data_IF_997723256092
#
_entry.id   IF_997723256092
#
_cell.length_a   1.000
_cell.length_b   1.000
_cell.length_c   1.000
_cell.angle_alpha   90.00
_cell.angle_beta   90.00
_cell.angle_gamma   90.00
#
_symmetry.space_group_name_H-M   'P 1'
#
loop_
_entity.id
_entity.type
_entity.pdbx_description
1 polymer ?
#
# COMPACT_ATOMS: atom_id res chain seq x y z
N UNK A 1 50.93 -12.88 17.56
CA UNK A 1 50.89 -13.50 15.76
C UNK A 1 50.11 -14.77 16.17
N UNK A 2 48.84 -14.88 16.56
CA UNK A 2 47.97 -14.34 15.11
C UNK A 2 46.16 -14.59 16.36
N UNK A 3 45.72 -12.77 15.49
CA UNK A 3 44.19 -12.76 16.54
C UNK A 3 43.09 -13.68 16.18
N UNK A 4 41.97 -13.48 17.11
CA UNK A 4 40.53 -13.42 16.69
C UNK A 4 40.33 -14.47 15.72
N UNK A 5 38.94 -14.85 15.68
CA UNK A 5 38.16 -15.38 15.03
C UNK A 5 36.94 -16.06 15.63
N UNK A 6 35.72 -14.91 15.97
CA UNK A 6 34.37 -14.87 16.78
C UNK A 6 33.74 -15.63 15.62
N UNK A 7 33.24 -17.15 15.85
CA UNK A 7 32.31 -16.76 14.37
C UNK A 7 30.69 -16.56 14.73
N UNK A 8 31.02 -15.34 14.38
CA UNK A 8 29.36 -14.72 14.15
C UNK A 8 27.81 -16.11 14.01
N UNK A 9 27.25 -16.28 14.78
CA UNK A 9 26.07 -16.62 14.84
C UNK A 9 25.07 -16.40 13.90
N UNK A 10 24.22 -16.76 12.73
CA UNK A 10 23.98 -16.03 12.23
C UNK A 10 22.30 -16.51 12.32
N UNK A 11 22.28 -15.01 13.35
CA UNK A 11 21.17 -14.51 14.07
C UNK A 11 20.15 -13.59 12.47
N UNK A 12 19.57 -14.50 12.43
CA UNK A 12 18.11 -13.31 12.23
C UNK A 12 17.88 -12.33 12.41
N UNK A 13 17.86 -11.28 11.62
CA UNK A 13 17.47 -9.91 11.81
C UNK A 13 16.11 -9.70 12.63
N UNK A 14 16.25 -10.01 14.10
CA UNK A 14 15.05 -9.83 14.54
C UNK A 14 14.61 -8.41 14.78
N UNK A 15 13.59 -8.27 13.87
CA UNK A 15 12.68 -6.88 13.87
C UNK A 15 11.80 -7.59 14.23
N UNK A 16 11.60 -6.52 15.72
CA UNK A 16 10.14 -6.57 16.59
C UNK A 16 8.81 -6.40 15.45
N UNK A 17 8.61 -7.04 15.09
CA UNK A 17 7.48 -7.25 13.95
C UNK A 17 6.12 -7.63 14.21
N UNK A 18 5.15 -6.77 14.58
CA UNK A 18 3.59 -7.28 14.95
C UNK A 18 3.05 -7.49 13.85
N UNK A 19 1.68 -8.61 13.27
CA UNK A 19 1.08 -8.86 12.73
C UNK A 19 -0.16 -8.35 12.55
N UNK A 20 -0.66 -7.12 11.40
CA UNK A 20 -1.57 -6.22 11.52
C UNK A 20 -2.55 -6.70 10.51
N UNK A 21 -2.48 -7.73 9.81
CA UNK A 21 -3.46 -7.94 8.90
C UNK A 21 -3.03 -9.06 7.79
N UNK A 22 -4.23 -10.53 7.14
CA UNK A 22 -3.76 -11.22 6.79
C UNK A 22 -4.60 -11.68 5.32
N UNK A 23 -5.73 -10.82 4.92
CA UNK A 23 -6.65 -10.95 4.49
C UNK A 23 -6.43 -11.63 2.67
N UNK A 24 -5.13 -11.31 1.96
CA UNK A 24 -5.17 -10.87 0.92
C UNK A 24 -3.23 -11.30 0.52
N UNK A 25 -2.68 -11.13 1.69
CA UNK A 25 -0.90 -10.71 1.82
C UNK A 25 -0.75 -10.33 3.47
N UNK A 26 0.10 -11.04 4.29
CA UNK A 26 0.54 -10.75 5.08
C UNK A 26 1.20 -9.23 5.59
N UNK A 27 0.66 -8.79 6.36
CA UNK A 27 1.21 -7.13 6.95
C UNK A 27 1.17 -7.14 8.45
N UNK A 28 2.70 -6.37 8.25
CA UNK A 28 3.66 -6.31 9.31
C UNK A 28 3.66 -5.06 9.53
N UNK A 29 3.61 -4.35 10.96
CA UNK A 29 4.56 -3.00 11.55
C UNK A 29 6.23 -3.88 11.44
N UNK A 30 6.58 -2.48 11.07
CA UNK A 30 8.41 -2.94 11.51
C UNK A 30 9.27 -1.63 11.93
N UNK A 31 8.94 -2.10 13.05
CA UNK A 31 10.35 -0.78 13.54
C UNK A 31 11.56 -0.86 13.10
N UNK A 32 12.22 0.42 12.46
CA UNK A 32 13.69 0.45 12.02
C UNK A 32 14.04 0.66 12.86
N UNK A 33 15.73 1.02 12.97
CA UNK A 33 16.70 0.98 13.75
C UNK A 33 16.93 2.64 14.02
N UNK A 34 16.29 3.61 13.36
CA UNK A 34 16.37 4.92 13.30
C UNK A 34 15.53 5.84 13.71
N UNK A 35 14.36 4.35 14.10
CA UNK A 35 12.95 4.75 15.13
C UNK A 35 11.85 4.71 14.09
N UNK A 36 11.99 5.18 12.97
CA UNK A 36 10.85 5.34 11.96
C UNK A 36 9.70 3.97 12.30
N UNK A 37 8.49 3.78 12.12
CA UNK A 37 7.25 2.81 12.33
C UNK A 37 7.56 2.37 10.18
N UNK A 38 7.28 1.54 9.67
CA UNK A 38 6.86 1.13 8.32
C UNK A 38 6.05 0.09 8.10
N UNK A 39 5.18 -0.13 7.09
CA UNK A 39 4.09 -0.95 7.00
C UNK A 39 4.93 -2.07 5.80
N UNK A 40 4.84 -3.29 6.11
CA UNK A 40 6.03 -4.50 5.43
C UNK A 40 4.28 -5.27 4.32
N UNK A 41 4.24 -5.43 3.40
CA UNK A 41 3.06 -6.42 2.70
C UNK A 41 4.17 -7.75 2.58
N UNK A 42 3.46 -8.87 2.65
CA UNK A 42 4.86 -9.21 1.69
C UNK A 42 4.24 -10.35 0.61
N UNK A 43 4.59 -10.81 -0.28
CA UNK A 43 3.54 -11.75 -0.88
C UNK A 43 3.24 -12.79 -0.40
N UNK A 44 2.38 -13.32 -0.78
CA UNK A 44 1.38 -14.92 -0.54
C UNK A 44 2.37 -15.84 -1.36
N UNK A 45 2.36 -16.95 -1.06
CA UNK A 45 3.11 -18.17 -1.66
C UNK A 45 2.87 -18.75 -2.85
N UNK A 46 0.99 -18.14 -3.04
CA UNK A 46 -0.42 -18.17 -4.21
C UNK A 46 0.39 -16.92 -4.96
N UNK A 47 1.61 -16.04 -4.94
CA UNK A 47 1.24 -14.55 -5.71
C UNK A 47 0.21 -13.95 -5.49
N UNK A 48 -0.73 -14.04 -4.98
CA UNK A 48 -1.89 -13.50 -4.50
C UNK A 48 -1.23 -12.24 -4.30
N UNK A 49 -2.19 -11.10 -4.30
CA UNK A 49 -2.40 -9.55 -4.16
C UNK A 49 -1.21 -8.63 -4.86
N UNK A 50 -0.65 -9.12 -5.88
CA UNK A 50 -0.11 -8.20 -6.70
C UNK A 50 0.49 -6.92 -6.15
N UNK A 51 1.67 -6.65 -5.75
CA UNK A 51 1.98 -6.17 -5.00
C UNK A 51 2.78 -4.32 -5.15
N UNK A 52 3.24 -4.96 -6.73
CA UNK A 52 3.19 -4.18 -8.00
C UNK A 52 1.80 -2.99 -8.17
N UNK A 53 1.19 -3.60 -8.28
CA UNK A 53 0.37 -2.79 -8.83
C UNK A 53 -0.61 -1.96 -7.37
N UNK A 54 -0.62 -2.67 -6.34
CA UNK A 54 -0.99 -2.20 -5.38
C UNK A 54 -0.22 -0.77 -4.85
N UNK A 55 0.95 -0.66 -4.87
CA UNK A 55 1.93 0.40 -4.48
C UNK A 55 2.28 1.17 -5.68
N UNK A 56 1.89 0.97 -6.80
CA UNK A 56 0.74 1.51 -8.27
C UNK A 56 -0.17 2.49 -7.70
N UNK A 57 -1.06 1.97 -7.58
CA UNK A 57 -2.54 2.41 -6.89
C UNK A 57 -2.33 3.79 -5.74
N UNK A 58 -1.71 3.16 -4.81
CA UNK A 58 -1.68 4.28 -3.49
C UNK A 58 -0.31 5.54 -4.23
N UNK A 59 0.37 5.46 -5.01
CA UNK A 59 1.24 6.56 -5.75
C UNK A 59 -0.13 7.33 -6.55
N UNK A 60 -0.43 6.75 -7.61
CA UNK A 60 -1.27 6.96 -8.25
C UNK A 60 -2.61 7.92 -7.64
N UNK A 61 -2.70 7.68 -6.36
CA UNK A 61 -3.69 8.27 -5.42
C UNK A 61 -3.02 9.27 -4.78
N UNK A 62 -1.93 9.39 -4.24
CA UNK A 62 -1.53 10.49 -3.56
C UNK A 62 -0.68 11.47 -4.70
N UNK A 63 -0.49 10.91 -6.15
CA UNK A 63 0.00 12.18 -6.95
C UNK A 63 -1.25 12.69 -7.27
N UNK A 64 -2.65 12.21 -7.78
CA UNK A 64 -3.72 12.54 -8.62
C UNK A 64 -4.62 13.16 -7.60
N UNK A 65 -4.49 13.20 -6.78
CA UNK A 65 -5.52 13.44 -5.36
C UNK A 65 -4.83 14.08 -4.08
N UNK A 66 -6.05 14.88 -3.69
CA UNK A 66 -5.64 15.27 -2.00
C UNK A 66 -5.78 14.15 -1.19
N UNK A 67 -6.07 12.61 -1.21
CA UNK A 67 -6.13 11.91 -0.32
C UNK A 67 -5.09 11.50 0.16
N UNK A 68 -5.59 11.32 1.81
CA UNK A 68 -3.74 11.41 2.92
C UNK A 68 -3.67 9.06 2.22
N UNK A 69 -2.94 9.15 1.29
CA UNK A 69 -2.68 7.73 0.92
C UNK A 69 -1.07 7.42 1.40
N UNK A 70 -0.82 5.97 2.31
CA UNK A 70 0.80 6.17 2.81
C UNK A 70 1.72 6.39 1.50
N UNK A 71 2.95 6.82 2.03
CA UNK A 71 3.72 6.99 1.08
C UNK A 71 4.31 5.57 0.45
N UNK A 72 4.29 5.10 -0.73
CA UNK A 72 5.17 3.80 -0.75
C UNK A 72 6.98 4.39 -1.04
N UNK A 73 7.82 3.15 -0.29
CA UNK A 73 9.28 3.20 -0.23
C UNK A 73 9.92 2.52 -0.98
N UNK A 74 9.02 1.52 -0.74
CA UNK A 74 9.30 0.11 -2.00
C UNK A 74 8.43 -0.88 -2.22
N UNK A 75 8.86 -0.64 -3.97
CA UNK A 75 7.27 -2.16 -4.15
C UNK A 75 8.35 -2.79 -5.17
N UNK A 76 8.10 -4.48 -4.92
CA UNK A 76 8.48 -5.17 -5.92
C UNK A 76 7.56 -6.58 -5.75
N UNK A 77 7.29 -7.71 -6.77
CA UNK A 77 6.49 -8.66 -6.71
C UNK A 77 6.57 -9.68 -5.09
N UNK A 78 7.53 -9.00 -4.47
CA UNK A 78 8.02 -9.75 -3.10
C UNK A 78 7.21 -9.12 -2.06
N UNK A 79 7.42 -7.54 -1.63
CA UNK A 79 7.39 -7.00 -1.02
C UNK A 79 7.14 -5.39 -1.25
N UNK A 80 5.87 -4.77 -0.58
CA UNK A 80 5.35 -3.42 -0.79
C UNK A 80 5.89 -2.97 0.86
N UNK A 81 6.53 -1.63 1.11
CA UNK A 81 6.73 -1.24 1.90
C UNK A 81 6.59 0.23 1.72
N UNK A 82 5.44 0.70 2.68
CA UNK A 82 4.80 2.01 3.43
C UNK A 82 5.04 2.39 4.63
N UNK A 83 4.73 3.45 4.71
CA UNK A 83 4.32 4.68 5.39
C UNK A 83 3.80 3.78 6.62
N UNK A 84 3.80 3.88 8.00
CA UNK A 84 2.80 3.50 8.90
C UNK A 84 1.99 4.87 9.11
N UNK A 85 0.63 4.36 8.80
CA UNK A 85 -0.11 5.51 9.47
C UNK A 85 -1.40 5.41 10.56
N UNK A 86 -0.42 6.22 11.80
CA UNK A 86 -1.02 5.78 13.14
C UNK A 86 -2.67 5.82 13.03
N UNK A 87 -3.47 4.77 13.79
CA UNK A 87 -4.92 5.29 13.94
C UNK A 87 -5.22 4.45 15.23
N UNK A 88 -5.56 4.92 16.28
CA UNK A 88 -6.67 4.30 16.74
C UNK A 88 -7.92 3.41 16.83
N UNK A 89 -8.75 3.49 15.55
CA UNK A 89 -9.65 3.09 14.91
C UNK A 89 -11.33 3.91 16.02
N UNK A 90 -10.80 5.36 16.24
CA UNK A 90 -11.92 6.34 16.91
C UNK A 90 -12.41 6.91 15.40
N UNK A 91 -13.77 6.87 15.52
CA UNK A 91 -14.39 7.27 14.00
C UNK A 91 -15.37 8.21 14.44
N UNK A 92 -14.96 9.76 14.46
CA UNK A 92 -15.75 10.63 15.42
C UNK A 92 -16.30 11.24 14.20
N UNK A 93 -17.50 12.24 14.11
CA UNK A 93 -18.28 13.07 13.06
C UNK A 93 -17.51 14.07 12.28
N UNK A 94 -16.18 14.10 13.25
CA UNK A 94 -15.50 15.34 12.27
C UNK A 94 -14.53 14.24 11.31
N UNK A 95 -14.12 13.32 12.04
CA UNK A 95 -13.30 12.56 10.70
C UNK A 95 -14.56 11.84 9.71
N UNK A 96 -15.50 11.92 9.48
CA UNK A 96 -16.41 11.58 8.74
C UNK A 96 -16.80 12.28 7.83
N UNK A 97 -17.07 13.77 8.18
CA UNK A 97 -16.95 14.99 7.92
C UNK A 97 -16.15 14.88 6.52
N UNK A 98 -14.73 15.07 7.09
CA UNK A 98 -12.94 15.00 6.70
C UNK A 98 -13.22 13.84 5.35
N UNK A 99 -13.58 12.97 5.76
CA UNK A 99 -13.55 11.65 4.72
C UNK A 99 -14.47 11.71 3.86
N UNK A 100 -15.62 12.29 3.82
CA UNK A 100 -16.43 12.99 2.64
C UNK A 100 -16.28 13.47 1.71
N UNK A 101 -15.33 14.60 2.26
CA UNK A 101 -14.41 15.81 1.76
C UNK A 101 -14.03 15.59 0.85
N UNK A 102 -12.59 14.65 1.61
CA UNK A 102 -11.52 13.86 0.86
C UNK A 102 -12.68 12.93 -0.26
N UNK A 103 -13.42 12.78 -0.53
CA UNK A 103 -13.87 11.31 -1.17
C UNK A 103 -14.52 12.11 -2.15
N UNK A 104 -15.73 13.24 -1.95
CA UNK A 104 -16.10 14.26 -3.15
C UNK A 104 -14.96 15.11 -4.02
N UNK A 105 -13.93 14.95 -3.30
CA UNK A 105 -13.00 15.62 -3.81
C UNK A 105 -12.40 14.42 -5.12
N UNK A 106 -11.86 13.78 -4.71
CA UNK A 106 -11.52 12.00 -5.73
C UNK A 106 -12.11 12.30 -6.48
N UNK A 107 -13.87 12.02 -6.44
CA UNK A 107 -14.70 11.80 -7.30
C UNK A 107 -15.15 13.00 -8.36
N UNK A 108 -14.73 14.40 -8.42
CA UNK A 108 -14.39 15.80 -8.76
C UNK A 108 -13.08 15.82 -9.99
N UNK A 109 -12.16 14.48 -9.81
CA UNK A 109 -11.34 14.45 -10.90
C UNK A 109 -11.80 13.86 -12.37
N UNK A 110 -11.34 14.83 -12.98
CA UNK A 110 -11.87 13.94 -14.35
C UNK A 110 -10.80 12.97 -14.63
N UNK A 111 -11.67 11.70 -14.92
CA UNK A 111 -11.30 10.69 -15.44
C UNK A 111 -9.78 11.07 -17.44
N UNK A 112 -9.20 9.93 -17.07
CA UNK A 112 -8.19 10.49 -18.69
C UNK A 112 -9.07 10.84 -20.19
N UNK A 113 -10.02 10.26 -20.28
CA UNK A 113 -10.76 11.21 -21.23
C UNK A 113 -11.18 12.22 -21.11
N UNK A 114 -11.27 13.06 -20.22
CA UNK A 114 -11.66 13.80 -20.28
C UNK A 114 -13.19 14.42 -20.58
N UNK A 115 -13.91 13.63 -19.33
CA UNK A 115 -15.31 13.97 -19.74
C UNK A 115 -15.77 13.55 -21.05
N UNK A 116 -15.51 12.73 -21.69
CA UNK A 116 -16.60 11.73 -22.67
C UNK A 116 -17.16 10.64 -22.04
N UNK A 117 -17.63 10.43 -22.47
CA UNK A 117 -18.86 9.30 -22.43
C UNK A 117 -18.48 7.81 -22.32
N UNK A 118 -17.43 7.54 -21.53
CA UNK A 118 -17.09 6.33 -21.10
C UNK A 118 -15.94 5.70 -19.82
N UNK A 119 -16.02 4.84 -19.45
CA UNK A 119 -15.36 4.47 -18.37
C UNK A 119 -14.20 3.87 -18.91
N UNK A 120 -12.62 3.72 -18.48
CA UNK A 120 -11.47 3.28 -18.70
C UNK A 120 -10.55 3.58 -17.11
N UNK A 121 -9.75 2.66 -17.00
CA UNK A 121 -8.40 3.21 -16.24
C UNK A 121 -7.22 2.61 -16.95
N UNK A 122 -5.70 4.05 -15.91
CA UNK A 122 -4.35 3.87 -16.96
C UNK A 122 -4.12 2.02 -16.92
N UNK A 123 -4.60 1.14 -16.04
CA UNK A 123 -4.13 0.04 -15.28
C UNK A 123 -5.15 -0.95 -14.99
N UNK A 124 -5.51 -2.46 -15.68
CA UNK A 124 -5.94 -3.57 -15.27
C UNK A 124 -5.75 -3.46 -13.35
N UNK A 125 -6.63 -3.53 -12.71
CA UNK A 125 -6.87 -3.55 -11.23
C UNK A 125 -6.84 -5.17 -10.82
N UNK A 126 -7.10 -4.91 -9.70
CA UNK A 126 -7.66 -5.96 -8.87
C UNK A 126 -8.27 -5.97 -7.48
N UNK A 127 -9.40 -6.91 -7.15
CA UNK A 127 -10.16 -6.72 -5.86
C UNK A 127 -9.92 -8.14 -6.07
N UNK A 128 -10.03 -7.89 -4.24
CA UNK A 128 -9.35 -9.31 -3.69
C UNK A 128 -9.01 -10.74 -4.59
N UNK A 129 -8.15 -10.12 -4.95
CA UNK A 129 -7.38 -11.21 -6.37
C UNK A 129 -8.28 -11.33 -7.78
N UNK A 130 -9.82 -10.98 -7.83
CA UNK A 130 -10.08 -11.06 -8.82
C UNK A 130 -9.47 -10.05 -10.16
N UNK A 131 -9.04 -10.36 -11.19
CA UNK A 131 -8.94 -9.50 -12.31
C UNK A 131 -10.10 -8.66 -13.08
N UNK A 132 -10.06 -7.41 -12.59
CA UNK A 132 -10.41 -6.09 -13.05
C UNK A 132 -9.92 -5.47 -14.69
N UNK A 133 -10.32 -6.37 -15.82
CA UNK A 133 -9.81 -5.42 -17.05
C UNK A 133 -9.87 -3.75 -17.08
N UNK A 134 -9.66 -3.15 -17.41
CA UNK A 134 -9.93 -1.56 -17.29
C UNK A 134 -9.46 -0.87 -18.89
N UNK A 135 -10.36 -1.89 -19.84
CA UNK A 135 -10.60 -1.11 -20.88
C UNK A 135 -11.20 0.27 -20.84
N UNK A 136 -11.11 0.92 -22.11
CA UNK A 136 -12.17 1.98 -22.62
C UNK A 136 -13.62 1.29 -22.84
N UNK A 137 -14.64 1.69 -21.93
CA UNK A 137 -15.78 1.45 -22.56
C UNK A 137 -16.84 2.25 -22.81
N UNK A 138 -17.86 2.41 -23.35
CA UNK A 138 -18.77 3.47 -23.34
C UNK A 138 -19.95 3.52 -22.45
N UNK A 139 -20.05 4.62 -22.06
CA UNK A 139 -21.27 4.56 -21.51
C UNK A 139 -22.90 4.08 -21.91
#
# INVERSE_FOLDING_TARGET
>A
MVSHGRRATRRSPYWPSSVIGECVAPVYRVDLGNGKNVVAKISSADGSGNLVLEGAMLEYLGQESLLSVPEVYLKNKRLLLMEHVPGDSQIDAQAEEHAAEMLAGLHNILGPDHGRLGYSFKLDTVIGGLKQPNPWTRS
#
